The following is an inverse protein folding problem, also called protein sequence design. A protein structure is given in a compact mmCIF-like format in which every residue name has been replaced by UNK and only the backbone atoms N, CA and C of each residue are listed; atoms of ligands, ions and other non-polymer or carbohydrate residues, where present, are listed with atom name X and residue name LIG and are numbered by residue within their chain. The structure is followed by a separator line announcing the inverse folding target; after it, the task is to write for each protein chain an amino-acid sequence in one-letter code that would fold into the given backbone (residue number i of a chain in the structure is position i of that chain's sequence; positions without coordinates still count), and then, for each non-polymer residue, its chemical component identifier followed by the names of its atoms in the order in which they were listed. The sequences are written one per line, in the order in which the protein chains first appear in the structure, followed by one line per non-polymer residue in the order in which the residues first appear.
data_IF_271828847160
#
_entry.id   IF_271828847160
#
_cell.length_a   1.000
_cell.length_b   1.000
_cell.length_c   1.000
_cell.angle_alpha   90.00
_cell.angle_beta   90.00
_cell.angle_gamma   90.00
#
_symmetry.space_group_name_H-M   'P 1'
#
loop_
_entity.id
_entity.type
_entity.pdbx_description
1 polymer ?
#
# COMPACT_ATOMS: atom_id res chain seq x y z
N UNK A 1 -8.18 -15.60 5.22
CA UNK A 1 -7.06 -14.67 4.88
C UNK A 1 -7.38 -13.39 4.20
N UNK A 2 -7.36 -12.56 5.36
CA UNK A 2 -7.60 -10.72 4.37
C UNK A 2 -6.14 -10.25 4.20
N UNK A 3 -5.83 -9.96 2.73
CA UNK A 3 -4.42 -9.10 2.45
C UNK A 3 -5.06 -7.71 2.42
N UNK A 4 -4.51 -6.78 2.85
CA UNK A 4 -4.45 -5.53 2.43
C UNK A 4 -3.47 -4.90 1.60
N UNK A 5 -4.20 -4.27 0.53
CA UNK A 5 -2.98 -3.06 0.04
C UNK A 5 -2.95 -2.26 0.19
N UNK A 6 -1.97 -0.96 0.64
CA UNK A 6 -1.81 -0.12 1.44
C UNK A 6 -1.55 1.08 -0.31
N UNK A 7 -2.25 2.02 -0.10
CA UNK A 7 -1.74 3.67 -0.52
C UNK A 7 -1.00 4.34 0.53
N UNK A 8 -0.55 5.25 0.25
CA UNK A 8 0.54 6.21 0.76
C UNK A 8 -0.15 7.24 1.44
N UNK A 9 -1.35 7.71 0.69
CA UNK A 9 -2.41 9.07 1.75
C UNK A 9 -3.08 8.21 2.67
N UNK A 10 -3.79 6.74 3.00
CA UNK A 10 -4.20 6.50 3.91
C UNK A 10 -3.17 6.00 5.09
N UNK A 11 -1.89 5.06 4.48
CA UNK A 11 -0.68 5.41 5.63
C UNK A 11 -0.18 6.31 6.19
N UNK A 12 -0.81 7.77 5.81
CA UNK A 12 -0.03 8.58 6.31
C UNK A 12 -1.36 9.23 7.29
N UNK A 13 -2.60 9.07 7.19
CA UNK A 13 -3.55 9.72 7.76
C UNK A 13 -3.68 9.15 8.95
N UNK A 14 -3.60 7.48 8.75
CA UNK A 14 -3.33 6.48 9.69
C UNK A 14 -2.48 6.47 10.94
N UNK A 15 -0.84 7.31 10.37
CA UNK A 15 -0.56 7.64 11.51
C UNK A 15 -0.58 9.53 12.20
N UNK A 16 -1.22 9.92 11.54
CA UNK A 16 -1.54 11.44 12.14
C UNK A 16 -2.46 11.17 13.06
N UNK A 17 -3.35 10.26 13.06
CA UNK A 17 -4.53 9.97 14.19
C UNK A 17 -3.58 8.68 15.33
N UNK A 18 -2.60 8.20 14.94
CA UNK A 18 -1.89 6.93 15.79
C UNK A 18 -2.77 5.96 15.96
N UNK A 19 -3.41 5.29 14.66
CA UNK A 19 -4.12 4.37 14.31
C UNK A 19 -3.53 3.22 13.58
N UNK A 20 -2.12 3.62 13.19
CA UNK A 20 -1.60 2.67 11.92
C UNK A 20 -1.61 1.02 12.11
N UNK A 21 -1.54 0.72 13.60
CA UNK A 21 -1.44 -0.50 14.31
C UNK A 21 -3.26 -1.36 13.68
N UNK A 22 -4.11 -0.46 13.26
CA UNK A 22 -5.25 -1.36 12.77
C UNK A 22 -4.78 -2.13 11.44
N UNK A 23 -3.70 -1.83 10.56
CA UNK A 23 -3.62 -2.74 9.77
C UNK A 23 -3.08 -4.39 10.08
N UNK A 24 -2.69 -4.19 11.54
CA UNK A 24 -2.22 -5.54 12.25
C UNK A 24 -3.63 -6.65 12.35
N UNK A 25 -4.97 -6.20 11.93
CA UNK A 25 -6.03 -6.86 11.95
C UNK A 25 -5.79 -7.59 10.48
N UNK A 26 -5.66 -7.51 9.88
CA UNK A 26 -5.66 -8.28 8.64
C UNK A 26 -3.98 -9.37 8.49
N UNK A 27 -4.38 -10.50 7.59
CA UNK A 27 -3.40 -11.52 8.36
C UNK A 27 -2.08 -11.46 7.06
N UNK A 28 -2.18 -9.99 6.08
CA UNK A 28 -1.29 -9.83 5.42
C UNK A 28 -1.14 -8.34 4.80
N UNK A 29 -0.21 -7.52 4.95
CA UNK A 29 -0.04 -5.79 4.27
C UNK A 29 1.00 -5.90 3.01
N UNK A 30 0.82 -5.50 2.01
CA UNK A 30 1.74 -5.27 0.64
C UNK A 30 1.62 -3.96 0.70
N UNK A 31 2.57 -3.26 0.56
CA UNK A 31 3.28 -2.05 0.38
C UNK A 31 3.81 -2.16 -1.21
N UNK A 32 3.45 -1.65 -1.95
CA UNK A 32 4.60 -1.37 -3.63
C UNK A 32 5.20 -0.16 -3.54
N UNK A 33 6.86 -0.68 -4.00
CA UNK A 33 7.34 0.06 -4.36
C UNK A 33 7.46 1.99 -4.52
N UNK A 34 6.31 1.82 -5.02
CA UNK A 34 6.37 3.50 -5.23
C UNK A 34 5.79 4.03 -4.29
N UNK A 35 4.68 2.93 -3.82
CA UNK A 35 4.13 3.87 -2.27
C UNK A 35 4.91 3.72 -1.36
N UNK A 36 5.70 3.16 -0.85
CA UNK A 36 7.19 3.03 -0.25
C UNK A 36 8.59 4.38 -0.45
N UNK A 37 8.44 4.89 -1.92
CA UNK A 37 9.15 6.21 -2.38
C UNK A 37 8.65 6.94 -1.66
N UNK A 38 7.27 7.14 -1.48
CA UNK A 38 6.12 8.59 -1.43
C UNK A 38 6.44 8.55 -0.40
N UNK A 39 6.40 7.34 0.49
CA UNK A 39 6.77 7.73 2.52
C UNK A 39 8.04 8.38 2.17
N UNK A 40 9.14 7.80 1.76
CA UNK A 40 10.27 8.01 1.84
C UNK A 40 10.89 9.70 1.32
N UNK A 41 9.92 10.18 0.39
CA UNK A 41 10.09 11.58 0.28
C UNK A 41 9.57 12.45 0.40
N UNK A 42 8.38 11.86 1.84
CA UNK A 42 8.35 13.06 2.69
C UNK A 42 8.73 12.40 4.40
N UNK A 43 8.03 11.55 5.35
CA UNK A 43 8.36 11.06 6.33
C UNK A 43 7.42 9.30 6.25
N UNK A 44 8.47 8.19 6.60
CA UNK A 44 7.84 7.09 6.62
C UNK A 44 7.38 6.82 8.39
N UNK A 45 6.32 6.55 7.97
CA UNK A 45 5.58 6.32 9.66
C UNK A 45 6.16 5.32 10.47
N UNK A 46 6.48 6.42 11.93
CA UNK A 46 7.71 5.13 13.07
C UNK A 46 7.13 3.70 13.13
N UNK A 47 5.58 4.15 13.05
CA UNK A 47 4.82 2.96 13.94
C UNK A 47 4.64 1.98 12.73
N UNK A 48 5.04 2.13 11.30
CA UNK A 48 4.95 1.14 10.60
C UNK A 48 6.04 0.11 10.38
N UNK A 49 7.51 0.18 11.71
CA UNK A 49 7.86 -0.85 12.01
C UNK A 49 7.48 -1.42 12.65
N UNK A 50 6.46 -1.67 13.42
CA UNK A 50 6.16 -2.41 13.94
C UNK A 50 4.84 -3.11 13.38
N UNK A 51 4.53 -3.30 11.99
CA UNK A 51 3.77 -4.33 11.25
C UNK A 51 4.96 -4.94 10.30
N UNK A 52 4.56 -5.84 10.06
CA UNK A 52 5.21 -6.97 9.18
C UNK A 52 4.39 -6.53 7.62
N UNK A 53 4.94 -6.39 6.80
CA UNK A 53 4.48 -5.75 5.49
C UNK A 53 5.63 -6.68 4.61
N UNK A 54 5.01 -6.47 3.03
CA UNK A 54 5.80 -7.02 2.18
C UNK A 54 6.44 -5.85 1.18
N UNK A 55 6.73 -5.55 0.30
CA UNK A 55 7.65 -4.70 -0.24
C UNK A 55 7.32 -5.24 -1.69
N UNK A 56 6.56 -4.99 -2.78
CA UNK A 56 6.44 -5.61 -4.19
C UNK A 56 6.17 -4.66 -5.06
N UNK A 57 6.80 -5.15 -6.24
CA UNK A 57 6.50 -3.97 -7.28
C UNK A 57 5.18 -4.11 -7.94
N UNK A 58 4.93 -2.82 -8.72
CA UNK A 58 3.67 -3.35 -9.18
C UNK A 58 3.92 -2.84 -10.74
N UNK A 59 3.06 -4.44 -11.57
CA UNK A 59 2.88 -4.30 -12.96
C UNK A 59 1.90 -3.22 -13.26
N UNK A 60 2.13 -1.64 -13.51
CA UNK A 60 0.56 -1.28 -14.01
C UNK A 60 0.30 -1.68 -15.44
N UNK A 61 1.10 -2.85 -16.50
CA UNK A 61 0.61 -3.20 -17.76
C UNK A 61 -0.88 -3.29 -17.88
N UNK A 62 -1.58 -3.74 -16.87
CA UNK A 62 -2.93 -4.65 -16.92
C UNK A 62 -3.98 -3.53 -16.79
N UNK A 63 -3.35 -2.16 -16.14
CA UNK A 63 -4.30 -1.32 -15.61
C UNK A 63 -5.04 -0.25 -17.14
N UNK A 64 -5.42 -0.85 -17.69
CA UNK A 64 -6.37 -0.93 -19.33
C UNK A 64 -7.05 0.79 -19.14
N UNK A 65 -7.84 1.19 -17.86
CA UNK A 65 -8.03 2.59 -17.81
C UNK A 65 -7.04 3.48 -17.12
N UNK A 66 -7.21 4.21 -17.86
CA UNK A 66 -6.84 6.00 -17.21
C UNK A 66 -8.02 5.97 -16.27
N UNK A 67 -7.53 6.17 -14.99
CA UNK A 67 -8.42 6.13 -14.34
C UNK A 67 -7.97 8.07 -13.65
N UNK A 68 -7.00 8.45 -13.36
CA UNK A 68 -6.43 9.51 -13.04
C UNK A 68 -5.96 9.63 -12.24
N UNK A 69 -5.52 8.41 -10.92
CA UNK A 69 -5.46 8.27 -9.78
C UNK A 69 -3.61 8.57 -9.57
N UNK A 70 -3.44 9.03 -8.63
CA UNK A 70 -2.02 9.09 -8.31
C UNK A 70 -1.19 8.14 -8.56
N UNK A 71 0.01 8.34 -8.41
CA UNK A 71 1.45 6.92 -8.88
C UNK A 71 1.44 6.03 -7.76
N UNK A 72 1.28 6.34 -6.27
CA UNK A 72 0.79 5.51 -5.21
C UNK A 72 -0.34 4.91 -4.91
N UNK A 73 -1.89 5.44 -5.82
CA UNK A 73 -2.87 4.79 -5.72
C UNK A 73 -2.79 3.67 -7.14
N UNK A 74 -2.37 4.47 -8.39
CA UNK A 74 -2.07 3.44 -9.51
C UNK A 74 -1.71 2.51 -8.79
N UNK A 75 -0.27 2.59 -8.30
CA UNK A 75 0.29 1.01 -8.05
C UNK A 75 -0.12 0.41 -6.66
N UNK A 76 -1.02 1.28 -5.74
CA UNK A 76 -1.54 0.09 -5.14
C UNK A 76 -2.53 -1.00 -5.74
N UNK A 77 -3.12 -0.01 -6.54
CA UNK A 77 -4.62 -0.87 -7.70
C UNK A 77 -3.97 -1.87 -8.24
N UNK A 78 -3.01 -2.04 -8.88
CA UNK A 78 -1.91 -2.63 -9.95
C UNK A 78 -1.88 -3.88 -8.76
N UNK A 79 -1.57 -3.54 -7.96
CA UNK A 79 -0.82 -4.74 -6.78
C UNK A 79 -1.66 -5.31 -6.05
N UNK A 80 -3.42 -5.01 -5.93
CA UNK A 80 -4.62 -5.54 -5.42
C UNK A 80 -4.99 -6.52 -6.69
N UNK A 81 -4.60 -5.57 -8.08
CA UNK A 81 -5.61 -6.61 -9.11
C UNK A 81 -4.83 -7.65 -9.14
N UNK A 82 -3.44 -7.83 -9.34
CA UNK A 82 -2.24 -8.99 -9.61
C UNK A 82 -2.83 -10.10 -8.09
N UNK A 83 -3.12 -9.24 -6.70
CA UNK A 83 -2.88 -10.21 -5.72
C UNK A 83 -4.30 -10.83 -5.76
N UNK A 84 -5.53 -10.39 -6.19
CA UNK A 84 -6.31 -11.14 -6.64
C UNK A 84 -6.44 -12.55 -7.74
N UNK A 85 -5.37 -12.41 -7.81
CA UNK A 85 -5.23 -13.90 -8.93
C UNK A 85 -4.65 -15.22 -8.26
N UNK A 86 -4.28 -14.90 -6.82
CA UNK A 86 -3.27 -15.58 -5.76
C UNK A 86 -4.60 -15.82 -4.86
N UNK A 87 -5.50 -15.99 -4.89
CA UNK A 87 -6.41 -15.83 -3.77
C UNK A 87 -7.75 -16.65 -4.57
#
# INVERSE_FOLDING_TARGET
MIVAVADTGPLIHLDEIGAIDVLSAVDGLLISQTVYEELEAGTVPPALSNLEYELVEADQTELTVNLNLDPGETAALAVASAAQLFC
#
